data_IF_525805861192
#
_entry.id   IF_525805861192
#
_cell.length_a   1.000
_cell.length_b   1.000
_cell.length_c   1.000
_cell.angle_alpha   90.00
_cell.angle_beta   90.00
_cell.angle_gamma   90.00
#
_symmetry.space_group_name_H-M   'P 1'
#
loop_
_entity.id
_entity.type
_entity.pdbx_description
1 polymer ?
#
# COMPACT_ATOMS: atom_id res chain seq x y z
N UNK A 1 -15.20 1.90 84.89
CA UNK A 1 -14.22 2.72 84.14
C UNK A 1 -13.17 2.49 83.51
N UNK A 2 -13.43 2.96 82.28
CA UNK A 2 -12.56 2.08 80.74
C UNK A 2 -11.04 2.69 80.44
N UNK A 3 -10.40 2.26 80.57
CA UNK A 3 -8.84 2.55 80.78
C UNK A 3 -8.41 3.43 79.49
N UNK A 4 -7.96 4.38 79.86
CA UNK A 4 -7.31 5.77 79.25
C UNK A 4 -6.55 4.65 78.33
N UNK A 5 -5.99 3.39 77.96
CA UNK A 5 -4.84 3.22 76.95
C UNK A 5 -5.81 2.51 75.67
N UNK A 6 -6.58 2.59 75.53
CA UNK A 6 -7.78 2.40 74.52
C UNK A 6 -7.74 3.15 73.46
N UNK A 7 -8.07 4.56 74.04
CA UNK A 7 -7.98 5.62 73.26
C UNK A 7 -6.70 6.13 72.38
N UNK A 8 -5.47 5.72 72.96
CA UNK A 8 -4.21 6.31 71.99
C UNK A 8 -3.87 5.29 70.75
N UNK A 9 -4.44 4.29 70.98
CA UNK A 9 -4.08 3.14 69.95
C UNK A 9 -5.29 3.32 68.73
N UNK A 10 -6.41 3.46 69.28
CA UNK A 10 -7.47 3.40 68.07
C UNK A 10 -6.78 5.10 66.88
N UNK A 11 -6.24 6.65 68.24
CA UNK A 11 -6.17 7.29 66.97
C UNK A 11 -4.62 7.10 66.35
N UNK A 12 -3.65 6.11 66.77
CA UNK A 12 -2.61 5.71 65.99
C UNK A 12 -2.84 5.06 64.35
N UNK A 13 -3.93 3.91 64.82
CA UNK A 13 -4.45 3.10 63.51
C UNK A 13 -5.14 3.81 62.52
N UNK A 14 -5.75 4.76 63.16
CA UNK A 14 -6.67 5.99 62.06
C UNK A 14 -5.81 6.79 61.58
N UNK A 15 -4.55 7.59 62.08
CA UNK A 15 -3.64 8.20 61.59
C UNK A 15 -2.71 7.54 60.46
N UNK A 16 -2.60 6.03 61.00
CA UNK A 16 -1.74 5.18 60.08
C UNK A 16 -2.55 4.55 58.52
N UNK A 17 -3.51 4.71 59.00
CA UNK A 17 -4.88 4.56 57.41
C UNK A 17 -4.77 5.71 56.75
N UNK A 18 -5.00 6.75 57.31
CA UNK A 18 -5.14 7.88 56.66
C UNK A 18 -3.78 8.86 55.83
N UNK A 19 -2.91 7.68 55.85
CA UNK A 19 -1.45 7.99 55.69
C UNK A 19 -0.85 7.19 54.24
N UNK A 20 -1.45 6.15 54.00
CA UNK A 20 -1.39 5.28 53.37
C UNK A 20 -2.34 5.08 51.96
N UNK A 21 -3.71 5.90 52.30
CA UNK A 21 -4.58 5.52 51.27
C UNK A 21 -4.30 6.73 50.42
N UNK A 22 -3.39 7.69 50.15
CA UNK A 22 -2.95 8.56 49.17
C UNK A 22 -2.02 8.32 48.56
N UNK A 23 -0.94 7.20 49.08
CA UNK A 23 0.49 6.89 47.67
C UNK A 23 -0.29 5.80 47.24
N UNK A 24 -1.82 4.97 47.42
CA UNK A 24 -1.99 4.11 45.79
C UNK A 24 -2.62 4.49 44.92
N UNK A 25 -2.80 5.93 44.50
CA UNK A 25 -3.74 6.88 43.71
C UNK A 25 -2.70 6.74 42.51
N UNK A 26 -1.75 7.11 42.36
CA UNK A 26 -0.83 7.65 41.34
C UNK A 26 -0.04 6.25 40.79
N UNK A 27 -0.17 5.30 40.41
CA UNK A 27 0.07 3.96 39.34
C UNK A 27 -0.99 4.20 38.49
N UNK A 28 -1.28 4.95 37.39
CA UNK A 28 -2.09 4.78 36.33
C UNK A 28 -1.31 3.71 35.63
N UNK A 29 -1.54 2.82 35.82
CA UNK A 29 -1.39 2.04 34.72
C UNK A 29 -1.74 2.73 33.19
N UNK A 30 -0.28 3.00 32.43
CA UNK A 30 -0.35 3.54 31.39
C UNK A 30 -1.59 2.43 30.64
N UNK A 31 -2.82 2.92 30.23
CA UNK A 31 -3.25 2.01 28.89
C UNK A 31 -2.82 1.79 27.78
N UNK A 32 -2.75 1.16 26.77
CA UNK A 32 -2.14 0.45 25.47
C UNK A 32 -2.70 1.98 24.65
N UNK A 33 -1.84 3.16 24.95
CA UNK A 33 -1.33 4.22 24.37
C UNK A 33 -0.38 3.83 23.23
N UNK A 34 -1.01 2.81 22.40
CA UNK A 34 -0.14 2.48 21.03
C UNK A 34 -0.53 1.85 20.34
N UNK A 35 -1.60 3.09 19.87
CA UNK A 35 -1.99 2.91 18.40
C UNK A 35 -0.67 2.83 16.83
N UNK A 36 -0.40 1.64 16.63
CA UNK A 36 0.49 1.53 15.02
C UNK A 36 0.78 2.84 14.44
N UNK A 37 1.54 3.80 15.04
CA UNK A 37 1.91 5.16 14.25
C UNK A 37 3.02 5.03 13.22
N UNK A 38 2.98 5.83 12.29
CA UNK A 38 3.78 6.23 11.09
C UNK A 38 5.10 7.03 11.75
N UNK A 39 5.96 6.03 11.92
CA UNK A 39 7.38 6.94 12.29
C UNK A 39 8.30 7.01 11.63
N UNK A 40 8.32 6.06 10.54
CA UNK A 40 9.41 5.36 9.70
C UNK A 40 9.12 5.51 8.56
N UNK A 41 9.86 6.41 7.24
CA UNK A 41 9.55 6.18 5.73
C UNK A 41 11.04 6.00 4.98
N UNK A 42 11.22 5.12 4.46
CA UNK A 42 11.59 4.82 3.35
C UNK A 42 12.26 5.49 2.13
N UNK A 43 12.53 6.15 1.38
CA UNK A 43 12.24 6.79 -0.01
C UNK A 43 13.78 6.66 -0.54
N UNK A 44 13.44 5.45 -1.74
CA UNK A 44 13.90 5.37 -2.54
C UNK A 44 14.31 5.84 -3.82
N UNK A 45 15.50 6.43 -4.26
CA UNK A 45 15.66 6.56 -5.30
C UNK A 45 16.57 6.07 -6.40
N UNK A 46 15.43 5.31 -7.23
CA UNK A 46 15.77 4.62 -8.15
C UNK A 46 16.98 4.68 -8.76
N UNK A 47 17.78 3.87 -9.49
CA UNK A 47 18.83 3.93 -10.33
C UNK A 47 19.82 4.57 -9.15
N UNK A 48 21.08 4.97 -10.37
CA UNK A 48 22.15 5.82 -9.53
C UNK A 48 23.52 5.39 -9.95
N UNK A 49 24.64 6.10 -9.60
CA UNK A 49 25.83 5.69 -9.61
C UNK A 49 26.17 5.39 -11.58
N UNK A 50 26.95 3.78 -11.46
CA UNK A 50 26.62 3.60 -13.13
C UNK A 50 25.71 3.04 -13.88
N UNK A 51 24.23 3.26 -12.73
CA UNK A 51 23.13 3.17 -13.43
C UNK A 51 22.08 4.53 -14.09
N UNK A 52 22.02 4.62 -15.05
CA UNK A 52 21.46 5.65 -15.21
C UNK A 52 20.06 5.28 -15.24
N UNK A 53 19.40 4.36 -15.11
CA UNK A 53 18.15 4.00 -15.60
C UNK A 53 17.62 4.77 -17.37
N UNK A 54 16.78 5.36 -16.95
CA UNK A 54 16.47 5.72 -18.49
C UNK A 54 17.01 7.17 -18.81
N UNK A 55 17.54 6.96 -20.12
CA UNK A 55 18.38 8.13 -20.97
C UNK A 55 17.68 9.00 -21.57
N UNK A 56 17.58 10.03 -21.56
CA UNK A 56 16.66 10.81 -23.02
C UNK A 56 17.79 11.51 -23.67
N UNK A 57 17.58 10.76 -25.03
CA UNK A 57 17.91 11.10 -26.54
C UNK A 57 18.37 13.11 -26.75
N UNK A 58 17.30 13.94 -26.04
CA UNK A 58 16.97 15.07 -26.10
C UNK A 58 17.53 16.34 -24.99
N UNK A 59 17.58 15.57 -23.70
CA UNK A 59 18.00 16.34 -22.70
C UNK A 59 19.41 15.22 -21.71
N UNK A 60 19.99 16.30 -21.16
CA UNK A 60 20.88 16.05 -20.55
C UNK A 60 20.85 15.01 -19.17
N UNK A 61 19.41 15.12 -18.56
CA UNK A 61 19.00 14.77 -17.91
C UNK A 61 18.37 12.99 -17.76
N UNK A 62 18.94 12.21 -17.01
CA UNK A 62 18.84 11.05 -16.51
C UNK A 62 17.63 10.50 -15.61
N UNK A 63 17.55 9.47 -15.80
CA UNK A 63 15.85 8.90 -14.53
C UNK A 63 17.09 9.16 -13.36
N UNK A 64 17.99 8.57 -12.65
CA UNK A 64 18.67 8.67 -11.65
C UNK A 64 18.83 9.92 -11.57
N UNK A 65 18.87 10.86 -11.70
CA UNK A 65 18.80 12.43 -11.65
C UNK A 65 17.87 13.12 -10.71
N UNK A 66 16.86 12.99 -11.96
CA UNK A 66 14.95 13.12 -11.50
C UNK A 66 15.04 12.50 -10.26
N UNK A 67 14.99 11.17 -10.17
CA UNK A 67 14.45 10.31 -9.08
C UNK A 67 14.83 10.79 -8.17
N UNK A 68 16.45 11.53 -7.64
CA UNK A 68 17.07 11.83 -6.78
C UNK A 68 16.45 13.34 -6.18
N UNK A 69 16.42 14.19 -7.32
CA UNK A 69 15.87 15.23 -6.76
C UNK A 69 14.22 15.40 -6.51
N UNK A 70 13.31 14.52 -6.73
CA UNK A 70 12.49 14.61 -6.34
C UNK A 70 12.12 13.75 -5.15
N UNK A 71 13.27 12.34 -4.65
CA UNK A 71 13.18 12.27 -3.20
C UNK A 71 13.43 12.83 -2.59
N UNK A 72 14.99 13.82 -2.77
CA UNK A 72 15.38 14.86 -1.61
C UNK A 72 13.99 15.69 -1.59
N UNK A 73 13.87 16.52 -2.48
CA UNK A 73 12.42 17.29 -2.36
C UNK A 73 10.93 16.64 -1.56
N UNK A 74 11.04 15.39 -1.70
CA UNK A 74 9.95 14.96 -0.79
C UNK A 74 10.37 14.61 0.54
N UNK A 75 11.36 14.29 0.75
CA UNK A 75 12.18 13.80 2.43
C UNK A 75 12.63 15.32 2.86
N UNK A 76 12.64 16.17 2.13
CA UNK A 76 12.87 17.77 3.05
C UNK A 76 11.42 17.98 3.14
N UNK A 77 10.30 17.98 2.56
CA UNK A 77 9.14 18.36 3.34
C UNK A 77 8.37 17.22 3.98
N UNK A 78 8.55 16.17 4.11
CA UNK A 78 8.07 15.57 4.85
C UNK A 78 8.87 16.22 6.31
N UNK A 79 10.20 15.63 6.65
CA UNK A 79 11.06 16.24 7.68
C UNK A 79 10.14 17.54 8.20
N UNK A 80 10.51 18.61 7.36
CA UNK A 80 9.22 19.88 8.48
C UNK A 80 8.06 19.86 8.79
N UNK A 81 7.15 18.98 7.59
CA UNK A 81 5.90 18.83 8.32
C UNK A 81 5.32 18.10 9.42
N UNK A 82 6.79 16.75 9.28
CA UNK A 82 6.43 15.60 10.47
C UNK A 82 7.71 15.60 10.96
N UNK A 83 8.34 16.27 11.93
CA UNK A 83 9.18 16.02 12.72
C UNK A 83 9.37 14.59 13.49
N UNK A 84 8.37 14.22 14.07
CA UNK A 84 8.46 12.88 14.30
C UNK A 84 8.54 12.16 13.52
N UNK A 85 8.55 12.03 12.35
CA UNK A 85 8.83 10.77 11.08
C UNK A 85 10.56 10.86 10.65
N UNK A 86 11.12 9.73 10.62
CA UNK A 86 12.27 9.85 10.59
C UNK A 86 12.27 9.09 9.15
N UNK A 87 13.17 9.91 8.01
CA UNK A 87 12.86 10.23 6.46
C UNK A 87 14.21 9.42 6.62
N UNK A 88 14.34 8.27 5.82
CA UNK A 88 15.84 7.63 5.65
C UNK A 88 15.72 7.49 4.16
N UNK A 89 16.93 7.51 3.10
CA UNK A 89 17.27 7.52 1.80
C UNK A 89 17.89 6.35 1.82
N UNK A 90 17.49 5.72 0.79
CA UNK A 90 18.52 4.72 0.31
C UNK A 90 19.84 5.14 -0.73
N UNK A 91 19.79 6.80 -1.23
CA UNK A 91 20.88 7.31 -0.94
C UNK A 91 20.40 8.89 -1.55
N UNK A 92 21.35 9.47 -1.27
CA UNK A 92 21.27 11.19 -1.04
C UNK A 92 22.21 11.80 -2.25
N UNK A 93 23.26 10.81 -2.99
CA UNK A 93 24.03 11.52 -4.05
C UNK A 93 23.59 10.42 -4.96
N UNK A 94 24.51 10.39 -6.24
CA UNK A 94 24.76 9.88 -7.33
C UNK A 94 25.51 8.55 -7.09
N UNK A 95 24.84 7.54 -6.20
CA UNK A 95 25.82 6.41 -5.94
C UNK A 95 25.36 4.78 -6.45
N UNK A 96 25.67 4.18 -7.52
CA UNK A 96 25.24 2.84 -7.12
C UNK A 96 24.08 2.27 -5.57
N UNK A 97 23.64 1.76 -5.99
CA UNK A 97 22.69 1.22 -4.59
C UNK A 97 22.09 -0.42 -5.49
N UNK A 98 22.37 -1.52 -4.47
CA UNK A 98 22.04 -2.86 -4.88
C UNK A 98 20.44 -3.03 -4.79
N UNK A 99 19.86 -3.38 -5.87
CA UNK A 99 18.43 -3.60 -5.69
C UNK A 99 18.05 -4.32 -3.78
N UNK A 100 18.43 -5.66 -3.79
CA UNK A 100 18.59 -6.24 -2.48
C UNK A 100 18.75 -4.90 -1.38
N UNK A 101 20.12 -4.10 -1.08
CA UNK A 101 20.34 -3.24 -0.19
C UNK A 101 19.39 -2.26 -0.07
N UNK A 102 18.56 -1.78 -1.13
CA UNK A 102 17.34 -1.10 -0.86
C UNK A 102 16.25 -1.62 0.21
N UNK A 103 15.78 -2.56 0.01
CA UNK A 103 14.76 -3.39 1.10
C UNK A 103 15.58 -3.91 1.82
N UNK A 104 16.52 -4.08 1.69
CA UNK A 104 17.20 -4.25 3.37
C UNK A 104 17.69 -3.21 4.21
N UNK A 105 18.16 -2.26 3.66
CA UNK A 105 17.66 -0.26 3.85
C UNK A 105 15.91 -0.04 4.97
N UNK A 106 15.19 -0.68 4.07
CA UNK A 106 13.85 -0.77 5.10
C UNK A 106 14.08 -1.52 6.12
N UNK A 107 14.12 -2.94 5.83
CA UNK A 107 13.76 -3.82 6.98
C UNK A 107 14.74 -3.36 8.36
N UNK A 108 16.00 -3.50 7.96
CA UNK A 108 16.97 -2.97 9.18
C UNK A 108 16.32 -1.58 9.93
N UNK A 109 15.69 -0.61 9.11
CA UNK A 109 15.22 0.12 10.14
C UNK A 109 14.09 0.08 10.70
N UNK A 110 13.34 -0.84 9.79
CA UNK A 110 11.91 -0.99 10.72
C UNK A 110 11.10 -0.14 10.12
N UNK A 111 10.85 0.11 8.92
CA UNK A 111 10.43 1.32 7.77
C UNK A 111 8.69 0.79 7.73
N UNK A 112 8.20 1.99 8.25
CA UNK A 112 5.96 1.67 8.80
C UNK A 112 5.66 1.54 6.76
N UNK A 113 6.66 2.87 5.96
CA UNK A 113 6.55 3.11 4.55
C UNK A 113 7.80 2.75 3.76
N UNK A 114 7.92 2.28 2.84
CA UNK A 114 8.83 1.92 1.31
C UNK A 114 7.97 2.93 0.20
N UNK A 115 8.65 4.06 -0.31
CA UNK A 115 8.69 4.86 -1.83
C UNK A 115 9.36 4.56 -2.98
N UNK A 116 9.31 3.87 -3.66
CA UNK A 116 10.39 3.96 -4.52
C UNK A 116 10.07 5.01 -5.60
N UNK A 117 11.07 5.76 -6.07
CA UNK A 117 10.49 7.28 -7.23
C UNK A 117 11.29 6.53 -8.46
N UNK A 118 10.95 6.69 -9.41
CA UNK A 118 11.35 6.24 -10.96
C UNK A 118 10.38 6.99 -12.20
N UNK A 119 11.22 7.02 -13.07
CA UNK A 119 10.69 8.20 -14.19
C UNK A 119 10.28 6.51 -15.14
N UNK A 120 9.67 6.59 -15.54
CA UNK A 120 9.50 5.43 -16.79
C UNK A 120 9.84 5.77 -18.15
N UNK A 121 9.87 4.83 -19.41
CA UNK A 121 10.68 4.17 -20.76
C UNK A 121 9.94 3.57 -21.18
N UNK A 122 9.53 3.56 -22.46
CA UNK A 122 8.65 2.57 -23.39
C UNK A 122 9.42 2.88 -24.88
N UNK A 123 9.18 1.78 -25.24
CA UNK A 123 9.53 1.79 -27.27
C UNK A 123 8.86 2.77 -27.55
N UNK A 124 7.57 2.74 -27.48
CA UNK A 124 6.75 3.62 -27.89
C UNK A 124 6.94 5.14 -27.25
N UNK A 125 7.00 6.38 -27.99
CA UNK A 125 7.19 7.30 -27.82
C UNK A 125 6.09 8.37 -27.30
N UNK A 126 4.77 7.20 -27.80
CA UNK A 126 2.96 7.86 -27.53
C UNK A 126 3.07 7.34 -26.55
N UNK A 127 3.46 6.48 -25.37
CA UNK A 127 2.92 5.82 -24.10
C UNK A 127 3.41 7.54 -23.07
N UNK A 128 2.72 7.63 -21.70
CA UNK A 128 2.86 8.80 -21.25
C UNK A 128 1.61 8.87 -20.04
N UNK A 129 1.76 9.22 -18.99
CA UNK A 129 1.35 9.31 -18.18
C UNK A 129 1.66 8.65 -16.46
N UNK A 130 1.28 8.28 -15.39
CA UNK A 130 2.31 8.54 -14.37
C UNK A 130 1.29 6.74 -13.80
N UNK A 131 2.05 6.25 -13.25
CA UNK A 131 1.62 4.82 -12.92
C UNK A 131 2.15 4.96 -11.53
N UNK A 132 1.36 4.16 -10.48
CA UNK A 132 2.42 3.12 -9.46
C UNK A 132 2.27 1.92 -9.15
N UNK A 133 3.07 1.15 -8.94
CA UNK A 133 3.54 -0.15 -8.80
C UNK A 133 3.52 -0.50 -7.39
N UNK A 134 2.86 -1.76 -7.15
CA UNK A 134 3.01 -2.50 -6.14
C UNK A 134 2.95 -4.21 -6.60
N UNK A 135 3.68 -4.52 -5.18
CA UNK A 135 3.79 -5.90 -5.41
C UNK A 135 3.07 -7.01 -5.69
N UNK A 136 3.36 -7.43 -7.20
CA UNK A 136 1.74 -8.65 -6.80
C UNK A 136 2.85 -9.38 -8.57
N UNK A 137 1.67 -10.18 -8.73
CA UNK A 137 1.98 -11.32 -10.09
C UNK A 137 1.09 -11.05 -11.12
N UNK A 138 0.53 -9.51 -11.39
CA UNK A 138 0.14 -9.68 -13.02
C UNK A 138 1.30 -9.55 -13.86
N UNK A 139 1.28 -10.64 -15.14
CA UNK A 139 1.90 -10.57 -15.90
C UNK A 139 1.56 -10.13 -17.40
N UNK A 140 0.59 -8.91 -17.25
CA UNK A 140 0.08 -8.75 -18.85
C UNK A 140 1.31 -7.95 -19.39
N UNK A 141 1.75 -7.91 -20.34
CA UNK A 141 2.68 -7.49 -21.27
C UNK A 141 3.59 -6.36 -20.95
N UNK A 142 2.47 -5.44 -20.75
CA UNK A 142 2.87 -3.95 -20.34
C UNK A 142 3.61 -3.71 -19.15
N UNK A 143 2.91 -4.72 -17.82
CA UNK A 143 3.61 -4.33 -16.72
C UNK A 143 4.90 -5.33 -16.29
N UNK A 144 4.94 -6.51 -17.17
CA UNK A 144 6.66 -7.33 -17.32
C UNK A 144 7.29 -6.29 -18.15
N UNK A 145 7.15 -5.67 -18.56
CA UNK A 145 8.40 -4.89 -19.41
C UNK A 145 9.04 -4.09 -18.94
N UNK A 146 7.95 -3.27 -17.90
CA UNK A 146 8.40 -2.14 -16.49
C UNK A 146 9.48 -3.46 -15.67
N UNK A 147 9.12 -4.35 -15.51
CA UNK A 147 9.19 -5.34 -14.86
C UNK A 147 10.96 -5.56 -14.99
N UNK A 148 11.00 -6.56 -15.90
CA UNK A 148 11.85 -6.74 -16.71
C UNK A 148 13.28 -5.31 -16.49
N UNK A 149 12.77 -4.34 -17.39
CA UNK A 149 13.58 -2.69 -17.00
C UNK A 149 13.64 -2.65 -15.83
N UNK A 150 13.25 -2.50 -14.34
CA UNK A 150 13.57 -2.41 -13.41
C UNK A 150 14.81 -3.38 -12.50
N UNK A 151 13.79 -4.72 -12.90
CA UNK A 151 14.82 -5.96 -12.26
C UNK A 151 16.15 -6.63 -12.41
N UNK A 152 16.54 -5.82 -14.41
CA UNK A 152 17.79 -5.64 -14.96
C UNK A 152 18.95 -5.17 -14.40
N UNK A 153 18.10 -4.71 -13.57
CA UNK A 153 19.64 -3.74 -12.91
C UNK A 153 20.29 -4.62 -11.65
N UNK A 154 20.20 -5.67 -11.45
CA UNK A 154 20.32 -6.84 -10.80
C UNK A 154 21.83 -7.01 -11.49
N UNK A 155 21.93 -7.10 -13.14
CA UNK A 155 22.52 -7.76 -13.79
C UNK A 155 23.92 -6.42 -13.77
N UNK A 156 23.68 -5.69 -13.33
CA UNK A 156 24.82 -5.08 -13.23
C UNK A 156 26.07 -4.90 -11.69
N UNK A 157 24.96 -5.80 -10.81
CA UNK A 157 25.92 -6.35 -9.53
C UNK A 157 26.48 -7.12 -9.28
N UNK A 158 27.63 -7.32 -9.02
CA UNK A 158 28.84 -8.26 -8.69
C UNK A 158 28.65 -9.60 -8.68
N UNK A 159 27.73 -9.97 -7.66
CA UNK A 159 27.43 -11.30 -6.98
C UNK A 159 25.63 -11.24 -6.81
N UNK A 160 25.15 -10.68 -8.26
CA UNK A 160 23.70 -11.12 -8.37
C UNK A 160 23.36 -12.38 -8.40
N UNK A 161 23.57 -13.29 -9.01
CA UNK A 161 23.60 -14.78 -9.15
C UNK A 161 22.97 -15.81 -7.74
N UNK A 162 24.04 -15.52 -6.77
CA UNK A 162 24.36 -15.52 -5.27
C UNK A 162 23.26 -14.56 -4.11
N UNK A 163 23.33 -13.53 -4.76
CA UNK A 163 22.24 -12.46 -3.65
C UNK A 163 20.85 -13.07 -3.97
N UNK A 164 20.45 -12.99 -5.45
CA UNK A 164 18.61 -13.70 -6.05
C UNK A 164 18.90 -15.26 -6.36
N UNK A 165 19.90 -15.59 -5.75
CA UNK A 165 19.46 -17.08 -6.43
C UNK A 165 19.53 -17.86 -7.60
N UNK A 166 20.06 -17.24 -8.20
CA UNK A 166 19.95 -17.43 -9.69
C UNK A 166 18.60 -16.77 -10.70
N UNK A 167 17.78 -15.99 -9.94
CA UNK A 167 17.22 -15.43 -10.92
C UNK A 167 17.55 -14.57 -11.72
N UNK A 168 17.03 -14.69 -13.05
CA UNK A 168 17.20 -14.12 -14.23
C UNK A 168 16.15 -13.12 -14.40
N UNK A 169 15.96 -11.75 -14.42
CA UNK A 169 15.41 -11.24 -15.22
C UNK A 169 14.61 -10.98 -16.41
N UNK A 170 15.40 -11.21 -17.33
CA UNK A 170 15.50 -11.93 -18.65
C UNK A 170 14.59 -13.46 -18.65
N UNK A 171 14.43 -14.77 -17.95
CA UNK A 171 13.74 -15.58 -17.69
C UNK A 171 12.21 -15.77 -17.43
N UNK A 172 11.04 -15.68 -18.36
CA UNK A 172 9.93 -15.76 -17.82
C UNK A 172 9.51 -16.62 -16.33
N UNK A 173 10.63 -17.82 -16.60
CA UNK A 173 10.18 -18.47 -15.37
C UNK A 173 10.50 -18.36 -13.67
N UNK A 174 11.74 -17.70 -13.97
CA UNK A 174 12.26 -16.97 -12.88
C UNK A 174 11.22 -16.61 -12.13
N UNK A 175 10.18 -15.68 -12.63
CA UNK A 175 8.78 -15.20 -11.92
C UNK A 175 8.36 -15.77 -11.54
N UNK A 176 8.16 -17.62 -11.56
CA UNK A 176 7.26 -18.00 -10.94
C UNK A 176 7.41 -18.21 -9.29
N UNK A 177 8.60 -17.69 -8.61
CA UNK A 177 8.83 -17.65 -7.45
C UNK A 177 8.16 -16.77 -6.30
N UNK A 178 8.03 -15.42 -7.62
CA UNK A 178 6.86 -14.35 -7.05
C UNK A 178 5.38 -15.12 -6.68
N UNK A 179 4.96 -16.01 -7.26
CA UNK A 179 3.53 -16.12 -7.27
C UNK A 179 3.13 -17.50 -5.96
N UNK A 180 4.62 -17.75 -5.05
CA UNK A 180 4.39 -18.43 -3.94
C UNK A 180 4.45 -17.45 -2.99
N UNK A 181 4.27 -16.25 -2.58
CA UNK A 181 4.73 -15.41 -1.99
C UNK A 181 3.69 -14.74 -1.54
N UNK A 182 2.69 -14.46 -0.60
CA UNK A 182 1.71 -13.33 -0.22
C UNK A 182 2.64 -12.14 0.52
N UNK A 183 1.56 -10.91 0.04
CA UNK A 183 2.10 -9.82 -0.13
C UNK A 183 1.14 -9.33 1.03
N UNK A 184 1.74 -9.22 2.32
CA UNK A 184 1.19 -9.34 3.73
C UNK A 184 0.26 -7.91 4.11
N UNK A 185 1.61 -7.01 3.61
CA UNK A 185 0.89 -5.33 3.49
C UNK A 185 0.09 -5.18 1.59
N UNK A 186 -0.15 -6.07 1.06
CA UNK A 186 -0.83 -5.52 -0.27
C UNK A 186 -1.74 -4.37 -0.54
N UNK A 187 -2.72 -4.52 0.76
CA UNK A 187 -4.09 -4.12 0.71
C UNK A 187 -3.28 -2.01 1.30
N UNK A 188 -2.62 -2.34 2.00
CA UNK A 188 -1.73 -1.00 2.82
C UNK A 188 -0.77 -0.43 1.31
N UNK A 189 -0.31 -0.94 0.33
CA UNK A 189 0.45 -0.63 -0.88
C UNK A 189 -0.41 -0.21 -1.60
N UNK A 190 -1.31 -0.70 -1.73
CA UNK A 190 -2.70 -0.01 -3.15
C UNK A 190 -3.43 1.14 -2.34
N UNK A 191 -3.39 1.19 -1.41
CA UNK A 191 -4.09 2.31 -0.31
C UNK A 191 -3.22 3.54 -0.43
N UNK A 192 -2.25 3.42 -0.37
CA UNK A 192 -1.09 4.60 -0.99
C UNK A 192 -0.86 4.75 -2.00
N UNK A 193 -0.85 3.93 -2.90
CA UNK A 193 -0.77 3.77 -4.69
C UNK A 193 -2.28 4.52 -4.86
N UNK A 194 -3.28 4.15 -4.75
CA UNK A 194 -4.48 4.73 -4.99
C UNK A 194 -4.16 6.99 -4.51
N UNK A 195 -3.99 7.17 -3.14
CA UNK A 195 -3.69 8.39 -2.82
C UNK A 195 -2.75 8.96 -3.76
N UNK A 196 -1.76 8.31 -4.09
CA UNK A 196 -0.77 9.04 -5.07
C UNK A 196 -1.22 9.49 -6.45
N UNK A 197 -1.75 8.49 -6.82
CA UNK A 197 -2.53 8.34 -7.95
C UNK A 197 -3.53 9.44 -8.10
N UNK A 198 -4.54 9.79 -7.22
CA UNK A 198 -5.55 10.79 -7.33
C UNK A 198 -4.72 12.34 -6.95
N UNK A 199 -3.71 12.42 -6.33
CA UNK A 199 -3.23 13.82 -6.32
C UNK A 199 -2.32 13.89 -7.47
N UNK A 200 -1.85 12.93 -8.03
CA UNK A 200 -1.08 13.19 -9.67
C UNK A 200 -2.28 13.84 -10.54
N UNK A 201 -3.66 12.99 -10.58
CA UNK A 201 -4.80 13.68 -10.92
C UNK A 201 -5.44 14.94 -11.21
N UNK A 202 -5.19 14.62 -9.66
CA UNK A 202 -6.00 16.15 -9.34
C UNK A 202 -4.91 17.49 -9.79
N UNK A 203 -3.80 17.42 -9.01
CA UNK A 203 -3.11 18.92 -8.70
C UNK A 203 -1.82 18.54 -9.34
N UNK A 204 -0.91 17.17 -10.16
CA UNK A 204 0.26 16.57 -10.78
C UNK A 204 0.03 17.70 -12.09
N UNK A 205 1.68 18.10 -12.59
CA UNK A 205 2.00 19.05 -13.97
C UNK A 205 1.59 17.80 -14.89
N UNK A 206 1.35 16.31 -14.43
CA UNK A 206 1.15 15.16 -15.26
C UNK A 206 -0.07 14.62 -15.16
N UNK A 207 -1.26 15.19 -15.49
CA UNK A 207 -2.65 14.67 -15.20
C UNK A 207 -3.23 13.34 -15.77
N UNK A 208 -2.46 12.74 -16.75
CA UNK A 208 -2.76 11.70 -17.39
C UNK A 208 -2.06 10.40 -16.29
N UNK A 209 -3.12 9.40 -15.55
CA UNK A 209 -3.04 8.76 -14.89
C UNK A 209 -3.21 7.40 -15.63
N UNK A 210 -2.54 6.32 -15.51
CA UNK A 210 -2.11 5.11 -15.71
C UNK A 210 -2.87 4.08 -15.00
N UNK A 211 -3.17 4.83 -13.68
CA UNK A 211 -3.47 3.92 -12.42
C UNK A 211 -2.46 3.09 -11.55
N UNK A 212 -3.24 2.23 -10.64
CA UNK A 212 -2.54 1.37 -10.40
C UNK A 212 -2.17 0.19 -10.90
N UNK A 213 -0.73 -0.40 -10.90
CA UNK A 213 -0.43 -1.71 -11.44
C UNK A 213 0.40 -2.34 -10.44
N UNK A 214 0.17 -3.71 -10.92
CA UNK A 214 0.84 -4.71 -10.31
C UNK A 214 2.05 -5.18 -11.02
N UNK A 215 3.50 -5.75 -10.40
CA UNK A 215 4.02 -6.56 -10.98
C UNK A 215 5.44 -7.06 -9.89
N UNK A 216 6.05 -8.46 -10.12
CA UNK A 216 6.98 -8.69 -9.31
C UNK A 216 8.38 -8.03 -9.43
N UNK A 217 8.29 -6.43 -8.72
CA UNK A 217 9.27 -5.42 -8.91
C UNK A 217 9.98 -6.78 -7.72
N UNK A 218 11.30 -6.47 -7.91
CA UNK A 218 12.78 -6.82 -6.93
C UNK A 218 12.94 -6.15 -5.65
N UNK A 219 12.42 -4.87 -6.00
CA UNK A 219 12.85 -3.86 -4.98
C UNK A 219 11.57 -3.82 -3.93
N UNK A 220 10.14 -3.95 -4.73
CA UNK A 220 9.36 -4.27 -3.96
C UNK A 220 9.21 -5.40 -2.96
N UNK A 221 9.68 -7.06 -3.53
CA UNK A 221 9.55 -7.76 -2.98
C UNK A 221 10.60 -8.30 -1.55
N UNK A 222 11.04 -7.58 -1.85
CA UNK A 222 12.32 -7.69 -0.09
C UNK A 222 11.42 -6.85 1.11
N UNK A 223 11.09 -5.92 0.68
CA UNK A 223 10.31 -5.25 1.42
C UNK A 223 9.51 -5.83 2.73
N UNK A 224 9.31 -5.35 3.98
CA UNK A 224 8.36 -6.20 4.81
C UNK A 224 7.57 -4.96 5.49
N UNK A 225 7.14 -4.37 4.65
CA UNK A 225 6.47 -2.83 5.19
C UNK A 225 5.47 -2.98 4.08
N UNK A 226 4.66 -1.93 3.98
CA UNK A 226 3.59 -1.08 2.74
C UNK A 226 4.59 -0.33 1.84
N UNK A 227 4.69 -1.00 0.30
CA UNK A 227 5.67 -0.42 -0.43
C UNK A 227 5.10 -0.26 -2.07
N UNK A 228 5.61 1.20 -2.03
CA UNK A 228 5.24 1.13 -3.92
C UNK A 228 6.48 1.31 -4.46
N UNK A 229 6.52 1.65 -5.76
CA UNK A 229 6.80 2.13 -7.14
C UNK A 229 6.04 2.66 -7.75
N UNK A 230 6.80 4.37 -7.78
CA UNK A 230 5.98 5.23 -8.75
C UNK A 230 6.53 5.98 -9.87
N UNK A 231 6.29 5.87 -11.14
CA UNK A 231 6.33 6.33 -12.30
C UNK A 231 5.86 7.37 -12.55
N UNK A 232 6.88 8.79 -12.23
CA UNK A 232 6.36 9.64 -12.08
C UNK A 232 5.65 10.20 -13.30
N UNK A 233 6.16 9.82 -14.49
CA UNK A 233 6.06 9.84 -16.10
C UNK A 233 6.60 8.81 -17.24
N UNK A 234 7.10 9.86 -18.13
CA UNK A 234 7.90 8.95 -19.15
C UNK A 234 8.92 9.78 -20.11
N UNK A 235 9.91 9.44 -19.84
CA UNK A 235 11.00 10.31 -20.43
C UNK A 235 11.39 9.70 -21.94
N UNK A 236 10.97 8.99 -22.20
CA UNK A 236 10.37 8.46 -23.93
C UNK A 236 9.37 9.64 -24.33
N UNK A 237 8.69 10.19 -23.84
CA UNK A 237 7.93 10.82 -24.51
C UNK A 237 7.75 12.14 -24.12
N UNK A 238 7.48 13.00 -25.14
CA UNK A 238 8.21 15.00 -25.54
C UNK A 238 7.65 15.52 -24.14
N UNK A 239 6.01 15.10 -24.39
CA UNK A 239 5.32 15.66 -22.97
C UNK A 239 5.50 15.87 -21.46
N UNK A 240 5.61 14.42 -21.60
CA UNK A 240 5.92 14.24 -20.38
C UNK A 240 7.50 14.73 -19.76
N UNK A 241 8.30 14.57 -20.34
CA UNK A 241 9.91 14.79 -20.63
C UNK A 241 9.87 16.05 -20.14
N UNK A 242 9.34 17.29 -20.70
CA UNK A 242 9.33 18.50 -20.87
C UNK A 242 9.03 18.91 -19.50
N UNK A 243 8.25 18.69 -18.84
CA UNK A 243 7.58 18.73 -17.64
C UNK A 243 8.39 17.94 -16.49
N UNK A 244 8.96 16.88 -16.87
CA UNK A 244 9.90 15.88 -15.40
C UNK A 244 11.52 16.45 -16.30
N UNK A 245 12.00 17.59 -16.97
CA UNK A 245 13.12 18.37 -17.30
C UNK A 245 13.07 19.57 -16.35
N UNK A 246 11.98 20.19 -16.11
CA UNK A 246 11.69 21.53 -15.11
C UNK A 246 11.25 21.06 -13.83
N UNK A 247 12.80 21.76 -13.26
CA UNK A 247 12.94 21.65 -11.83
C UNK A 247 11.26 21.91 -10.75
N UNK A 248 10.42 22.79 -11.28
CA UNK A 248 9.57 23.20 -10.48
C UNK A 248 8.73 22.58 -10.66
N UNK A 249 8.11 21.53 -11.58
CA UNK A 249 7.69 20.92 -11.86
C UNK A 249 7.88 19.19 -11.10
N UNK A 250 9.26 18.91 -11.12
CA UNK A 250 9.92 18.28 -9.82
C UNK A 250 9.37 18.66 -8.54
N UNK A 251 9.35 19.64 -8.13
CA UNK A 251 8.43 20.15 -7.02
C UNK A 251 7.82 19.64 -6.75
N UNK A 252 6.60 19.96 -7.64
CA UNK A 252 5.25 19.92 -7.89
C UNK A 252 4.58 18.63 -7.66
N UNK A 253 5.61 17.09 -8.28
CA UNK A 253 5.79 16.22 -8.42
C UNK A 253 5.62 15.63 -6.41
N UNK A 254 7.03 16.26 -6.04
CA UNK A 254 7.28 15.67 -4.94
C UNK A 254 6.04 16.51 -3.61
N UNK A 255 5.21 17.31 -3.67
CA UNK A 255 4.24 17.92 -3.32
C UNK A 255 3.37 17.20 -3.08
N UNK A 256 2.71 16.49 -4.35
CA UNK A 256 1.75 15.60 -4.64
C UNK A 256 1.96 14.03 -4.07
N UNK A 257 2.88 13.69 -4.20
CA UNK A 257 3.38 12.16 -3.28
C UNK A 257 3.79 12.82 -1.50
N UNK A 258 3.89 13.84 -1.51
CA UNK A 258 3.83 14.80 0.14
C UNK A 258 2.69 14.43 0.45
N UNK A 259 1.42 15.37 -0.68
CA UNK A 259 0.06 15.02 0.26
C UNK A 259 -0.40 13.76 0.17
N UNK A 260 -0.05 12.60 -0.86
CA UNK A 260 -0.56 11.46 0.10
C UNK A 260 0.15 10.97 0.70
N UNK A 261 1.27 11.17 1.05
CA UNK A 261 1.68 10.15 2.65
C UNK A 261 1.22 11.03 3.58
N UNK A 262 0.99 12.47 3.60
CA UNK A 262 0.01 13.21 4.42
C UNK A 262 -1.33 12.70 4.95
N UNK A 263 -1.65 12.25 4.02
CA UNK A 263 -3.32 12.05 3.95
C UNK A 263 -3.06 10.55 4.41
N UNK A 264 -1.83 9.99 4.07
CA UNK A 264 -1.75 7.83 4.28
C UNK A 264 -1.26 8.17 6.07
N UNK A 265 -0.50 8.89 6.43
CA UNK A 265 0.38 8.96 7.78
C UNK A 265 -1.50 9.35 8.74
N UNK A 266 -2.35 10.03 8.37
CA UNK A 266 -3.20 10.58 8.97
C UNK A 266 -4.03 9.25 9.23
N UNK A 267 -4.56 8.82 8.06
CA UNK A 267 -5.25 7.26 8.34
C UNK A 267 -4.82 6.38 9.09
N UNK A 268 -3.21 6.45 8.80
CA UNK A 268 -2.65 4.97 9.08
C UNK A 268 -2.63 5.05 11.11
N UNK A 269 -2.66 6.68 10.97
CA UNK A 269 -2.18 6.59 12.55
C UNK A 269 -3.23 6.87 13.45
N UNK A 270 -4.81 6.62 12.91
CA UNK A 270 -6.05 6.71 13.30
C UNK A 270 -6.64 8.22 13.71
N UNK A 271 -5.71 9.12 12.97
CA UNK A 271 -6.21 10.33 13.39
C UNK A 271 -7.54 10.88 12.43
N UNK A 272 -8.72 10.13 13.00
CA UNK A 272 -9.79 10.14 12.01
C UNK A 272 -10.78 11.79 11.85
N UNK A 273 -10.43 12.67 12.67
CA UNK A 273 -10.35 13.99 12.33
C UNK A 273 -10.09 14.30 11.17
N UNK A 274 -9.36 13.78 9.73
CA UNK A 274 -9.69 13.83 8.81
C UNK A 274 -11.16 14.12 7.77
N UNK A 275 -12.14 14.76 8.54
CA UNK A 275 -13.52 14.82 7.45
C UNK A 275 -13.35 14.42 6.44
N UNK A 276 -14.51 13.04 6.62
CA UNK A 276 -15.27 12.70 5.59
C UNK A 276 -15.71 13.89 4.78
N UNK A 277 -14.27 14.03 3.80
CA UNK A 277 -15.06 14.79 2.14
C UNK A 277 -16.10 13.70 2.22
N UNK A 278 -17.25 13.82 2.72
CA UNK A 278 -18.45 13.60 1.93
C UNK A 278 -18.37 14.06 0.56
N UNK A 279 -18.85 13.11 -0.29
CA UNK A 279 -18.63 12.92 -1.97
C UNK A 279 -19.99 13.91 -2.15
N UNK A 280 -19.30 15.37 -2.72
CA UNK A 280 -20.61 15.98 -3.27
C UNK A 280 -21.58 15.01 -3.83
N UNK A 281 -22.84 15.36 -3.53
CA UNK A 281 -24.39 14.39 -3.90
C UNK A 281 -24.07 14.30 -5.31
N UNK A 282 -23.91 13.29 -6.14
CA UNK A 282 -24.23 13.29 -7.96
C UNK A 282 -25.29 13.91 -7.74
N UNK A 283 -25.66 14.64 -8.60
CA UNK A 283 -27.03 15.19 -8.78
C UNK A 283 -28.02 13.77 -9.40
N UNK A 284 -29.22 13.99 -8.54
CA UNK A 284 -30.18 13.17 -8.36
C UNK A 284 -30.43 12.44 -10.35
N UNK A 285 -30.97 11.10 -10.32
CA UNK A 285 -31.63 10.77 -11.26
C UNK A 285 -32.93 11.15 -11.98
N UNK A 286 -33.07 12.09 -12.25
CA UNK A 286 -34.96 12.26 -12.41
C UNK A 286 -35.35 10.66 -12.27
N UNK A 287 -36.53 10.63 -11.89
CA UNK A 287 -37.42 10.13 -11.34
C UNK A 287 -38.39 9.09 -12.87
N UNK A 288 -37.85 8.03 -12.80
CA UNK A 288 -38.11 6.92 -13.82
C UNK A 288 -39.74 6.20 -13.28
N UNK A 289 -40.61 6.06 -13.72
CA UNK A 289 -41.81 5.13 -12.64
C UNK A 289 -41.86 3.41 -12.52
N UNK A 290 -42.26 3.27 -11.42
CA UNK A 290 -42.21 1.98 -10.89
C UNK A 290 -42.82 0.96 -11.54
N UNK A 291 -41.80 -0.27 -11.94
CA UNK A 291 -42.97 -1.34 -12.59
C UNK A 291 -43.53 -2.43 -11.25
N UNK A 292 -44.29 -2.84 -11.62
CA UNK A 292 -45.38 -3.71 -10.54
C UNK A 292 -44.60 -5.42 -10.56
N UNK A 293 -45.24 -6.04 -9.38
CA UNK A 293 -44.29 -6.97 -8.79
C UNK A 293 -44.77 -8.19 -9.68
N UNK A 294 -43.67 -8.82 -9.78
CA UNK A 294 -43.58 -10.28 -10.21
C UNK A 294 -42.68 -11.52 -9.01
N UNK A 295 -43.32 -12.90 -9.24
CA UNK A 295 -43.22 -13.66 -7.84
C UNK A 295 -42.10 -14.04 -7.66
N UNK A 296 -42.03 -14.57 -6.08
CA UNK A 296 -41.03 -15.12 -5.60
C UNK A 296 -40.84 -16.35 -6.42
N UNK A 297 -39.39 -16.57 -6.11
CA UNK A 297 -38.57 -17.89 -6.09
C UNK A 297 -37.53 -18.44 -4.98
N UNK A 298 -37.87 -19.24 -4.27
CA UNK A 298 -37.11 -19.45 -3.13
C UNK A 298 -35.67 -19.34 -3.12
N UNK A 299 -34.83 -18.46 -2.53
CA UNK A 299 -33.59 -18.44 -1.97
C UNK A 299 -33.55 -18.96 -0.88
N UNK A 300 -32.92 -20.20 -0.52
CA UNK A 300 -32.50 -20.84 0.02
C UNK A 300 -31.49 -20.00 1.29
N UNK A 301 -31.70 -19.16 2.09
CA UNK A 301 -30.96 -17.68 3.31
C UNK A 301 -30.16 -18.99 4.09
N UNK A 302 -28.84 -19.58 3.36
CA UNK A 302 -28.08 -19.87 4.62
C UNK A 302 -27.77 -19.40 5.57
N UNK A 303 -28.12 -19.49 6.93
CA UNK A 303 -27.68 -18.61 8.31
C UNK A 303 -26.47 -18.45 8.10
N UNK A 304 -25.72 -17.36 8.50
CA UNK A 304 -24.04 -16.54 8.94
C UNK A 304 -24.18 -17.82 10.42
N UNK A 305 -23.07 -18.37 10.18
CA UNK A 305 -22.53 -18.65 11.38
C UNK A 305 -21.95 -17.51 12.09
N UNK A 306 -22.44 -17.73 13.58
CA UNK A 306 -21.85 -16.77 14.80
C UNK A 306 -20.57 -16.70 15.40
N UNK A 307 -19.43 -16.17 14.49
CA UNK A 307 -17.82 -17.04 14.56
C UNK A 307 -17.34 -16.87 13.55
N UNK A 308 -15.94 -16.59 14.31
CA UNK A 308 -14.94 -16.91 12.87
C UNK A 308 -15.00 -17.70 12.27
N UNK A 309 -15.12 -17.33 10.76
CA UNK A 309 -15.00 -18.44 9.93
C UNK A 309 -14.29 -18.36 8.45
N UNK A 310 -13.77 -19.14 6.87
CA UNK A 310 -13.52 -18.73 6.66
C UNK A 310 -13.72 -18.33 5.14
N UNK A 311 -13.46 -17.41 4.16
CA UNK A 311 -14.84 -17.40 2.57
C UNK A 311 -13.17 -17.50 1.94
N UNK A 312 -13.80 -17.63 0.37
CA UNK A 312 -12.70 -17.55 -0.71
C UNK A 312 -12.81 -16.20 -1.26
N UNK A 313 -11.76 -15.44 -1.37
CA UNK A 313 -11.97 -13.89 -2.23
C UNK A 313 -11.73 -14.07 -3.62
N UNK A 314 -12.68 -13.84 -4.26
CA UNK A 314 -12.43 -14.05 -5.63
C UNK A 314 -11.80 -13.08 -7.05
N UNK A 315 -12.65 -12.17 -5.73
CA UNK A 315 -11.83 -10.59 -7.08
C UNK A 315 -12.57 -9.31 -5.90
N UNK A 316 -11.73 -7.97 -6.45
CA UNK A 316 -11.80 -6.71 -5.92
C UNK A 316 -11.80 -6.14 -6.96
N UNK A 317 -13.06 -5.41 -7.08
CA UNK A 317 -13.44 -4.51 -7.89
C UNK A 317 -13.83 -2.44 -7.39
N UNK A 318 -13.07 -1.88 -8.35
CA UNK A 318 -13.39 -0.23 -7.70
C UNK A 318 -15.10 -0.13 -8.12
N UNK A 319 -15.63 -0.10 -8.54
CA UNK A 319 -16.61 -0.44 -8.79
C UNK A 319 -17.90 -1.67 -8.45
N UNK A 320 -18.96 -1.22 -8.12
CA UNK A 320 -20.07 -2.60 -7.73
C UNK A 320 -20.33 -3.21 -8.71
N UNK A 321 -20.27 -4.42 -9.14
CA UNK A 321 -20.39 -5.39 -10.11
C UNK A 321 -21.71 -5.85 -9.20
N UNK A 322 -22.90 -5.99 -10.67
CA UNK A 322 -23.98 -6.41 -10.58
C UNK A 322 -23.98 -8.45 -10.31
N UNK A 323 -24.95 -8.40 -10.03
CA UNK A 323 -25.57 -10.14 -10.62
C UNK A 323 -25.45 -10.38 -12.21
N UNK A 324 -24.59 -11.60 -12.08
CA UNK A 324 -24.68 -11.58 -13.72
C UNK A 324 -22.98 -10.53 -15.17
N UNK A 325 -22.51 -9.91 -13.83
CA UNK A 325 -21.35 -9.28 -14.67
C UNK A 325 -20.09 -10.22 -14.99
N UNK A 326 -19.62 -10.36 -16.28
CA UNK A 326 -19.22 -10.94 -17.27
C UNK A 326 -17.68 -11.12 -16.10
N UNK A 327 -17.09 -10.15 -14.96
CA UNK A 327 -16.13 -10.15 -14.26
C UNK A 327 -16.53 -11.35 -13.21
N UNK A 328 -17.75 -11.40 -12.80
CA UNK A 328 -18.15 -12.64 -11.99
C UNK A 328 -18.11 -14.30 -12.58
N UNK A 329 -17.45 -14.35 -14.22
CA UNK A 329 -17.68 -15.55 -14.74
C UNK A 329 -18.56 -16.68 -14.26
N UNK A 330 -20.02 -16.05 -13.91
CA UNK A 330 -21.27 -16.82 -13.85
C UNK A 330 -21.16 -17.29 -12.20
N UNK A 331 -20.39 -17.29 -11.07
CA UNK A 331 -20.27 -17.09 -10.11
C UNK A 331 -21.61 -16.24 -9.39
N UNK A 332 -22.02 -17.18 -8.84
CA UNK A 332 -23.90 -16.59 -7.63
C UNK A 332 -23.12 -16.92 -6.29
N UNK A 333 -24.30 -16.29 -5.39
CA UNK A 333 -24.14 -16.76 -4.03
C UNK A 333 -22.65 -16.11 -3.55
N UNK A 334 -22.13 -14.78 -3.82
CA UNK A 334 -21.24 -14.13 -3.50
C UNK A 334 -21.88 -13.64 -2.50
N UNK A 335 -20.52 -12.94 -1.65
CA UNK A 335 -20.92 -11.64 -0.58
C UNK A 335 -20.13 -11.14 -1.11
N UNK A 336 -20.42 -9.52 -0.70
CA UNK A 336 -19.83 -7.94 -1.28
C UNK A 336 -19.74 -7.17 -0.14
N UNK A 337 -18.14 -6.81 0.46
CA UNK A 337 -17.78 -6.20 1.29
C UNK A 337 -17.09 -5.27 0.83
N UNK A 338 -17.59 -3.56 1.07
CA UNK A 338 -17.16 -2.28 0.76
C UNK A 338 -15.45 -2.03 1.36
N UNK A 339 -14.49 -2.35 1.28
CA UNK A 339 -13.17 -2.36 1.95
C UNK A 339 -12.09 -1.64 1.15
N UNK A 340 -11.51 -0.88 2.24
CA UNK A 340 -10.21 -0.04 1.76
C UNK A 340 -10.70 0.52 -0.16
N UNK A 341 -11.78 1.36 -0.40
CA UNK A 341 -11.81 1.67 -1.55
C UNK A 341 -12.37 0.51 -2.43
N UNK A 342 -12.58 -0.60 -2.27
CA UNK A 342 -12.73 -1.69 -3.17
C UNK A 342 -14.18 -2.50 -2.94
N UNK A 343 -14.32 -2.81 -3.70
CA UNK A 343 -15.45 -3.68 -3.59
C UNK A 343 -15.22 -5.64 -3.72
N UNK A 344 -14.68 -6.35 -2.54
CA UNK A 344 -14.44 -7.32 -2.46
C UNK A 344 -15.61 -8.60 -2.42
N UNK A 345 -15.11 -9.24 -3.58
CA UNK A 345 -16.19 -10.52 -3.95
C UNK A 345 -15.98 -11.72 -3.10
N UNK A 346 -16.13 -12.77 -1.95
CA UNK A 346 -16.24 -13.76 -1.33
C UNK A 346 -16.98 -14.79 -1.61
N UNK A 347 -16.66 -15.85 -1.71
CA UNK A 347 -17.85 -17.46 -1.99
C UNK A 347 -17.40 -18.29 -0.73
N UNK A 348 -18.14 -18.93 -0.11
CA UNK A 348 -18.61 -19.98 0.65
C UNK A 348 -18.32 -19.32 2.20
N UNK A 349 -18.32 -20.34 2.90
CA UNK A 349 -18.69 -19.90 4.34
C UNK A 349 -18.32 -21.07 4.92
N UNK A 350 -16.86 -21.84 5.09
CA UNK A 350 -16.20 -22.59 5.91
C UNK A 350 -15.66 -22.33 7.06
N UNK A 351 -15.85 -23.37 7.82
CA UNK A 351 -15.34 -23.63 9.38
C UNK A 351 -13.87 -23.43 9.58
N UNK A 352 -13.26 -24.41 8.72
CA UNK A 352 -11.87 -24.32 9.03
C UNK A 352 -11.11 -23.60 7.44
N UNK A 353 -9.67 -23.87 7.66
CA UNK A 353 -9.03 -23.22 6.34
C UNK A 353 -8.94 -24.37 5.26
N UNK A 354 -8.77 -25.40 6.28
CA UNK A 354 -8.62 -26.18 5.34
C UNK A 354 -9.91 -26.53 3.87
N UNK A 355 -11.22 -26.62 4.81
CA UNK A 355 -12.16 -26.69 3.99
C UNK A 355 -12.08 -26.30 3.02
N UNK A 356 -11.96 -24.84 3.38
CA UNK A 356 -11.94 -23.40 1.87
C UNK A 356 -10.73 -23.98 1.03
N UNK A 357 -9.14 -24.27 1.78
CA UNK A 357 -8.20 -25.07 1.00
C UNK A 357 -8.61 -26.14 -0.19
N UNK A 358 -9.83 -26.52 0.40
CA UNK A 358 -9.96 -28.05 -1.05
C UNK A 358 -11.25 -27.68 -1.83
N UNK A 359 -11.72 -25.94 -1.52
CA UNK A 359 -12.48 -25.74 -2.70
C UNK A 359 -11.57 -24.83 -3.86
N UNK A 360 -10.39 -24.09 -2.97
CA UNK A 360 -9.86 -23.20 -3.61
C UNK A 360 -9.45 -23.50 -5.22
N UNK A 361 -8.71 -24.71 -4.95
CA UNK A 361 -8.08 -25.19 -6.90
C UNK A 361 -9.80 -25.10 -8.16
N UNK A 362 -10.57 -25.64 -7.46
CA UNK A 362 -11.90 -25.06 -8.32
C UNK A 362 -12.06 -23.80 -8.77
N UNK A 363 -12.08 -23.13 -7.81
CA UNK A 363 -12.27 -21.37 -7.76
C UNK A 363 -10.84 -20.69 -8.91
N UNK A 364 -9.55 -20.85 -8.77
CA UNK A 364 -8.72 -20.59 -9.17
C UNK A 364 -8.60 -21.01 -10.59
N UNK A 365 -9.45 -22.00 -11.55
CA UNK A 365 -9.46 -22.01 -12.59
C UNK A 365 -10.41 -20.85 -13.35
N UNK A 366 -11.05 -20.40 -12.88
CA UNK A 366 -12.12 -19.44 -12.98
C UNK A 366 -11.23 -18.15 -12.47
N UNK A 367 -10.97 -17.83 -11.31
CA UNK A 367 -10.14 -16.74 -10.36
C UNK A 367 -8.76 -16.69 -10.39
N UNK A 368 -7.87 -16.99 -11.23
CA UNK A 368 -6.09 -17.09 -10.75
C UNK A 368 -5.79 -16.52 -9.49
N UNK A 369 -6.40 -15.25 -9.26
CA UNK A 369 -6.01 -14.74 -8.07
C UNK A 369 -6.91 -14.92 -6.51
N UNK A 370 -7.72 -15.73 -6.85
CA UNK A 370 -8.38 -16.14 -5.72
C UNK A 370 -7.61 -17.12 -4.77
N UNK A 371 -8.07 -16.48 -3.47
CA UNK A 371 -7.68 -16.39 -2.17
C UNK A 371 -8.68 -17.01 -0.73
N UNK A 372 -7.95 -17.68 -0.03
CA UNK A 372 -8.59 -18.10 1.29
C UNK A 372 -8.63 -16.75 2.46
N UNK A 373 -9.96 -15.99 3.01
CA UNK A 373 -9.60 -14.86 3.80
C UNK A 373 -10.12 -16.01 5.67
N UNK A 374 -9.77 -15.01 6.50
CA UNK A 374 -10.40 -15.15 7.74
C UNK A 374 -11.74 -14.03 7.88
N UNK A 375 -12.73 -14.39 8.31
CA UNK A 375 -13.85 -13.17 8.95
C UNK A 375 -14.46 -13.51 9.96
N UNK A 376 -14.07 -12.69 10.70
CA UNK A 376 -14.72 -13.12 11.98
C UNK A 376 -15.96 -11.64 12.46
#
# INVERSE_FOLDING_TARGET
MPSRANIGFRRLLTLLLAVLLPALAAAAVPGPEGGVRLRTVVIDAGHGGHDPGAISKSSKLSEKQINLDIALKLGARIEKEYPDVKVIYTRKTDRFVELAERGNIANRNRADLFISIHVNSAKSTAASGTETFVMGTDKSASNMEVCKRENSVILLEDDYTTTYEGFDPNNPESYIIFNLMQNAHFEQSISFAALVQNQFTRNGPIKKSRGIRQAPLMVLWRTTMPSVLIEVGFLSNSSDRSILVNETNRQKIANDIFRAFSTYKKQYDGDDDVATGKPAPAPAPASAPAPAPAPAKDTVKQAAPAGPHFEIQILAASKKLQNGSSELKGVTGFTCRFMNGLYKYSVGNFSTKEEAAAQLPALKKKFPGAFIIAVD
#
